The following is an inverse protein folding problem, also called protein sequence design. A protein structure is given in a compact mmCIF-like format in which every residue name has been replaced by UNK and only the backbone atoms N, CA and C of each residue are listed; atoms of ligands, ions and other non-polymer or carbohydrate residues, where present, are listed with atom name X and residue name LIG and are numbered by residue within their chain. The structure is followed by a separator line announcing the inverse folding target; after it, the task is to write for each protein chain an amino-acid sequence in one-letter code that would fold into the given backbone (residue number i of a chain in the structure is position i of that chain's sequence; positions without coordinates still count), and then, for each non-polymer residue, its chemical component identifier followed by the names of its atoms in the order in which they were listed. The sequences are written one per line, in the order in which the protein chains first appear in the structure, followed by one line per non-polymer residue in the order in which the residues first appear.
data_IF_609261203206
#
_entry.id   IF_609261203206
#
_cell.length_a   1.000
_cell.length_b   1.000
_cell.length_c   1.000
_cell.angle_alpha   90.00
_cell.angle_beta   90.00
_cell.angle_gamma   90.00
#
_symmetry.space_group_name_H-M   'P 1'
#
loop_
_entity.id
_entity.type
_entity.pdbx_description
1 polymer ?
2 non-polymer ?
3 non-polymer ?
4 water ?
#
# COMPACT_ATOMS: atom_id res chain seq x y z
N UNK A 3 -14.70 1.70 -20.37
CA UNK A 3 -13.37 1.07 -20.56
C UNK A 3 -12.27 1.93 -19.94
N UNK A 4 -11.02 1.71 -20.38
CA UNK A 4 -9.85 2.32 -19.76
C UNK A 4 -8.79 2.43 -20.85
N UNK A 5 -8.64 3.64 -21.40
CA UNK A 5 -7.84 3.81 -22.60
C UNK A 5 -6.38 3.43 -22.36
N UNK A 6 -5.81 3.83 -21.23
CA UNK A 6 -4.41 3.52 -20.98
C UNK A 6 -4.20 2.01 -20.87
N UNK A 7 -5.22 1.29 -20.41
CA UNK A 7 -5.12 -0.16 -20.26
C UNK A 7 -5.31 -0.87 -21.59
N UNK A 8 -6.23 -0.37 -22.42
CA UNK A 8 -6.40 -0.95 -23.75
C UNK A 8 -5.12 -0.82 -24.56
N UNK A 9 -4.42 0.31 -24.46
CA UNK A 9 -3.15 0.44 -25.16
C UNK A 9 -2.14 -0.55 -24.63
N UNK A 10 -2.15 -0.82 -23.32
CA UNK A 10 -1.23 -1.79 -22.78
C UNK A 10 -1.54 -3.19 -23.32
N UNK A 11 -2.83 -3.53 -23.42
CA UNK A 11 -3.22 -4.84 -23.93
C UNK A 11 -2.76 -5.00 -25.38
N UNK A 12 -2.93 -3.95 -26.19
CA UNK A 12 -2.46 -3.98 -27.57
C UNK A 12 -0.94 -4.14 -27.62
N UNK A 13 -0.23 -3.43 -26.74
CA UNK A 13 1.22 -3.51 -26.69
C UNK A 13 1.69 -4.93 -26.35
N UNK A 14 0.94 -5.62 -25.48
CA UNK A 14 1.31 -6.98 -25.14
C UNK A 14 1.07 -7.92 -26.32
N UNK A 15 -0.09 -7.76 -26.98
CA UNK A 15 -0.41 -8.61 -28.12
C UNK A 15 0.52 -8.32 -29.30
N UNK A 16 0.92 -7.06 -29.46
CA UNK A 16 1.91 -6.71 -30.48
C UNK A 16 3.24 -7.42 -30.24
N UNK A 17 3.54 -7.75 -28.99
CA UNK A 17 4.76 -8.48 -28.66
C UNK A 17 4.52 -9.97 -28.45
N UNK A 18 3.38 -10.47 -28.91
CA UNK A 18 3.16 -11.90 -29.00
C UNK A 18 2.67 -12.58 -27.74
N UNK A 19 2.14 -11.85 -26.78
CA UNK A 19 1.64 -12.44 -25.54
C UNK A 19 0.15 -12.66 -25.68
N UNK A 20 -0.28 -13.89 -25.49
CA UNK A 20 -1.69 -14.21 -25.62
C UNK A 20 -2.37 -14.17 -24.26
N UNK A 21 -3.66 -13.82 -24.20
CA UNK A 21 -4.37 -13.88 -22.93
C UNK A 21 -4.72 -15.32 -22.56
N UNK A 22 -4.76 -15.56 -21.26
CA UNK A 22 -5.27 -16.81 -20.72
C UNK A 22 -6.56 -16.55 -19.97
N UNK A 23 -7.43 -17.54 -19.97
CA UNK A 23 -8.71 -17.47 -19.28
C UNK A 23 -8.68 -18.33 -18.03
N UNK A 24 -9.25 -17.80 -16.95
CA UNK A 24 -9.34 -18.51 -15.68
C UNK A 24 -10.78 -18.50 -15.22
N UNK A 25 -11.11 -19.47 -14.37
CA UNK A 25 -12.44 -19.62 -13.78
C UNK A 25 -12.35 -19.48 -12.27
N UNK A 26 -13.52 -19.24 -11.66
CA UNK A 26 -13.61 -19.02 -10.22
C UNK A 26 -12.91 -20.11 -9.43
N UNK A 27 -12.16 -19.69 -8.41
CA UNK A 27 -11.42 -20.47 -7.43
C UNK A 27 -10.03 -20.88 -7.92
N UNK A 28 -9.70 -20.62 -9.18
CA UNK A 28 -8.35 -20.88 -9.67
C UNK A 28 -7.36 -19.84 -9.17
N UNK A 29 -6.11 -20.25 -9.02
CA UNK A 29 -5.01 -19.37 -8.67
C UNK A 29 -4.23 -19.02 -9.93
N UNK A 30 -4.18 -17.73 -10.29
CA UNK A 30 -3.37 -17.30 -11.42
C UNK A 30 -1.89 -17.37 -11.10
N UNK A 31 -1.52 -17.02 -9.88
CA UNK A 31 -0.20 -17.34 -9.35
C UNK A 31 -0.38 -17.73 -7.90
N UNK A 32 0.62 -18.40 -7.34
CA UNK A 32 0.50 -18.96 -6.00
C UNK A 32 1.77 -18.72 -5.21
N UNK A 33 1.61 -18.80 -3.88
CA UNK A 33 2.65 -18.44 -2.93
C UNK A 33 3.80 -19.43 -2.88
N UNK A 34 3.69 -20.57 -3.54
CA UNK A 34 4.71 -21.60 -3.45
C UNK A 34 5.59 -21.67 -4.69
N UNK A 35 5.24 -20.93 -5.74
CA UNK A 35 5.95 -21.03 -7.00
C UNK A 35 7.22 -20.20 -6.93
N UNK A 36 8.38 -20.79 -7.21
CA UNK A 36 9.62 -19.99 -7.15
C UNK A 36 9.73 -18.99 -8.28
N UNK A 37 8.97 -19.15 -9.35
CA UNK A 37 8.96 -18.22 -10.46
C UNK A 37 7.91 -17.17 -10.18
N UNK A 38 8.25 -15.90 -10.39
CA UNK A 38 7.34 -14.81 -10.13
C UNK A 38 6.87 -14.21 -11.45
N UNK A 39 5.66 -13.63 -11.42
CA UNK A 39 4.99 -13.25 -12.65
C UNK A 39 4.46 -11.83 -12.55
N UNK A 40 4.22 -11.24 -13.71
CA UNK A 40 3.46 -10.00 -13.82
C UNK A 40 2.10 -10.35 -14.41
N UNK A 41 1.03 -10.02 -13.69
CA UNK A 41 -0.32 -10.30 -14.13
C UNK A 41 -0.92 -8.99 -14.59
N UNK A 42 -1.36 -8.95 -15.85
CA UNK A 42 -2.20 -7.86 -16.33
C UNK A 42 -3.61 -8.42 -16.34
N UNK A 43 -4.36 -8.14 -15.28
CA UNK A 43 -5.74 -8.57 -15.17
C UNK A 43 -6.60 -7.71 -16.08
N UNK A 44 -7.14 -8.31 -17.14
CA UNK A 44 -7.89 -7.55 -18.15
C UNK A 44 -9.39 -7.55 -17.86
N UNK A 45 -9.94 -8.69 -17.49
CA UNK A 45 -11.37 -8.80 -17.20
C UNK A 45 -11.56 -9.76 -16.03
N UNK A 46 -12.44 -9.38 -15.11
CA UNK A 46 -12.81 -10.21 -13.99
C UNK A 46 -12.43 -9.58 -12.67
N UNK A 47 -12.72 -10.31 -11.59
CA UNK A 47 -12.53 -9.83 -10.23
C UNK A 47 -11.68 -10.87 -9.53
N UNK A 48 -10.67 -10.41 -8.80
CA UNK A 48 -9.75 -11.28 -8.10
C UNK A 48 -9.55 -10.82 -6.66
N UNK A 49 -8.93 -11.68 -5.86
CA UNK A 49 -8.48 -11.31 -4.53
C UNK A 49 -7.07 -11.84 -4.30
N UNK A 50 -6.26 -11.07 -3.60
CA UNK A 50 -4.94 -11.50 -3.16
C UNK A 50 -5.13 -12.21 -1.82
N UNK A 51 -4.66 -13.46 -1.72
CA UNK A 51 -4.84 -14.24 -0.52
C UNK A 51 -3.50 -14.78 -0.02
N UNK A 52 -3.46 -15.07 1.27
CA UNK A 52 -2.33 -15.73 1.91
C UNK A 52 -2.89 -16.87 2.76
N UNK A 53 -1.99 -17.73 3.25
CA UNK A 53 -2.38 -18.81 4.14
C UNK A 53 -1.43 -18.83 5.33
N UNK A 54 -2.00 -18.90 6.53
CA UNK A 54 -1.27 -18.98 7.78
C UNK A 54 -1.03 -20.43 8.17
N UNK A 55 -0.23 -20.62 9.22
CA UNK A 55 0.22 -21.95 9.63
C UNK A 55 -0.93 -22.94 9.71
N UNK A 56 -2.12 -22.49 10.15
CA UNK A 56 -3.21 -23.41 10.42
C UNK A 56 -4.19 -23.57 9.25
N UNK A 57 -3.86 -23.06 8.07
CA UNK A 57 -4.67 -23.31 6.88
C UNK A 57 -5.79 -22.33 6.64
N UNK A 58 -5.87 -21.25 7.39
CA UNK A 58 -6.92 -20.25 7.21
C UNK A 58 -6.59 -19.34 6.03
N UNK A 59 -7.53 -19.24 5.10
CA UNK A 59 -7.37 -18.33 3.97
C UNK A 59 -7.69 -16.91 4.46
N UNK A 60 -6.78 -15.98 4.17
CA UNK A 60 -6.93 -14.58 4.53
C UNK A 60 -7.10 -13.78 3.24
N UNK A 61 -8.15 -12.97 3.19
CA UNK A 61 -8.37 -12.09 2.05
C UNK A 61 -7.72 -10.74 2.32
N UNK A 62 -6.71 -10.40 1.52
CA UNK A 62 -5.89 -9.21 1.75
C UNK A 62 -6.32 -8.01 0.92
N UNK A 63 -6.76 -8.24 -0.32
CA UNK A 63 -6.94 -7.14 -1.26
C UNK A 63 -7.72 -7.67 -2.45
N UNK A 64 -8.54 -6.82 -3.06
CA UNK A 64 -9.31 -7.21 -4.23
C UNK A 64 -8.86 -6.41 -5.45
N UNK A 65 -8.88 -7.02 -6.62
CA UNK A 65 -8.50 -6.34 -7.84
C UNK A 65 -9.48 -6.69 -8.94
N UNK A 66 -9.72 -5.74 -9.82
CA UNK A 66 -10.61 -5.96 -10.93
C UNK A 66 -9.91 -5.43 -12.14
N UNK A 67 -10.16 -6.05 -13.27
CA UNK A 67 -9.59 -5.62 -14.50
C UNK A 67 -10.25 -4.42 -14.96
N UNK A 68 -9.50 -3.53 -15.54
CA UNK A 68 -8.10 -3.75 -15.87
C UNK A 68 -7.19 -3.30 -14.73
N UNK A 69 -6.18 -4.11 -14.39
CA UNK A 69 -5.22 -3.74 -13.38
C UNK A 69 -3.98 -4.62 -13.54
N UNK A 70 -2.91 -4.23 -12.86
CA UNK A 70 -1.65 -4.98 -12.87
C UNK A 70 -1.33 -5.44 -11.46
N UNK A 71 -1.00 -6.73 -11.32
CA UNK A 71 -0.59 -7.32 -10.05
C UNK A 71 0.71 -8.06 -10.31
N UNK A 72 1.76 -7.68 -9.59
CA UNK A 72 3.08 -8.29 -9.73
C UNK A 72 3.46 -9.06 -8.47
N UNK A 73 3.79 -10.33 -8.64
CA UNK A 73 4.09 -11.20 -7.51
C UNK A 73 5.56 -11.14 -7.12
N UNK A 74 6.40 -10.51 -7.93
CA UNK A 74 7.80 -10.39 -7.61
C UNK A 74 8.32 -9.01 -7.95
N UNK A 75 9.43 -8.68 -7.28
CA UNK A 75 10.06 -7.38 -7.48
C UNK A 75 10.64 -7.29 -8.88
N UNK A 76 10.55 -6.10 -9.49
CA UNK A 76 10.90 -5.97 -10.90
C UNK A 76 12.40 -6.15 -11.10
N UNK A 77 13.21 -5.71 -10.14
CA UNK A 77 14.66 -5.77 -10.27
C UNK A 77 15.20 -7.14 -9.88
N UNK A 78 14.89 -7.59 -8.66
CA UNK A 78 15.42 -8.86 -8.17
C UNK A 78 14.65 -10.06 -8.69
N UNK A 79 13.41 -9.88 -9.13
CA UNK A 79 12.55 -10.96 -9.62
C UNK A 79 12.12 -11.92 -8.52
N UNK A 80 12.38 -11.59 -7.26
CA UNK A 80 11.99 -12.45 -6.14
C UNK A 80 10.66 -12.00 -5.54
N UNK A 81 10.08 -12.89 -4.73
CA UNK A 81 8.73 -12.69 -4.24
C UNK A 81 8.61 -11.40 -3.47
N UNK A 82 7.48 -10.69 -3.68
CA UNK A 82 7.13 -9.56 -2.83
C UNK A 82 6.36 -9.99 -1.60
N UNK A 83 6.06 -11.28 -1.47
CA UNK A 83 5.30 -11.81 -0.36
C UNK A 83 4.64 -13.10 -0.74
N UNK A 84 4.33 -13.91 0.26
CA UNK A 84 3.78 -15.24 0.01
C UNK A 84 2.28 -15.05 -0.19
N UNK A 85 1.90 -14.78 -1.44
CA UNK A 85 0.55 -14.42 -1.81
C UNK A 85 0.05 -15.33 -2.92
N UNK A 86 -1.26 -15.53 -2.95
CA UNK A 86 -1.94 -16.17 -4.07
C UNK A 86 -2.91 -15.16 -4.68
N UNK A 87 -3.18 -15.34 -5.96
CA UNK A 87 -4.15 -14.51 -6.67
C UNK A 87 -5.29 -15.41 -7.15
N UNK A 88 -6.44 -15.29 -6.48
CA UNK A 88 -7.55 -16.22 -6.65
C UNK A 88 -8.68 -15.52 -7.40
N UNK A 89 -9.24 -16.20 -8.39
CA UNK A 89 -10.34 -15.64 -9.17
C UNK A 89 -11.64 -15.81 -8.37
N UNK A 90 -12.41 -14.72 -8.26
CA UNK A 90 -13.70 -14.77 -7.58
C UNK A 90 -14.86 -14.43 -8.51
N UNK A 91 -14.64 -13.80 -9.65
CA UNK A 91 -15.69 -13.73 -10.65
C UNK A 91 -15.83 -15.10 -11.32
N UNK A 92 -16.95 -15.29 -12.01
CA UNK A 92 -17.18 -16.58 -12.66
C UNK A 92 -16.02 -16.92 -13.58
N UNK A 93 -15.56 -15.95 -14.36
CA UNK A 93 -14.43 -16.12 -15.26
C UNK A 93 -13.53 -14.91 -15.14
N UNK A 94 -12.26 -15.07 -15.53
CA UNK A 94 -11.36 -13.93 -15.62
C UNK A 94 -10.38 -14.13 -16.75
N UNK A 95 -10.00 -13.02 -17.38
CA UNK A 95 -9.01 -12.99 -18.44
C UNK A 95 -7.80 -12.21 -17.97
N UNK A 96 -6.61 -12.80 -18.10
CA UNK A 96 -5.40 -12.13 -17.69
C UNK A 96 -4.26 -12.51 -18.63
N UNK A 97 -3.32 -11.57 -18.77
CA UNK A 97 -2.05 -11.80 -19.45
C UNK A 97 -0.97 -12.05 -18.43
N UNK A 98 -0.23 -13.14 -18.59
CA UNK A 98 0.70 -13.62 -17.58
C UNK A 98 2.08 -13.54 -18.18
N UNK A 99 2.90 -12.64 -17.64
CA UNK A 99 4.22 -12.36 -18.18
C UNK A 99 5.23 -12.70 -17.08
N UNK A 100 6.28 -13.41 -17.45
CA UNK A 100 7.32 -13.71 -16.50
C UNK A 100 8.03 -12.41 -16.14
N UNK A 101 8.48 -12.31 -14.90
CA UNK A 101 8.89 -11.00 -14.40
C UNK A 101 10.10 -10.49 -15.18
N UNK A 102 11.02 -11.40 -15.54
CA UNK A 102 12.22 -10.99 -16.26
C UNK A 102 11.87 -10.34 -17.60
N UNK A 103 10.78 -10.77 -18.23
CA UNK A 103 10.43 -10.21 -19.53
C UNK A 103 9.75 -8.85 -19.42
N UNK A 104 8.92 -8.64 -18.40
CA UNK A 104 8.28 -7.35 -18.22
C UNK A 104 9.30 -6.21 -18.21
N UNK A 105 10.50 -6.45 -17.68
CA UNK A 105 11.50 -5.40 -17.63
C UNK A 105 11.91 -4.94 -19.03
N UNK A 106 12.18 -5.90 -19.92
CA UNK A 106 12.44 -5.56 -21.32
C UNK A 106 11.29 -4.78 -21.93
N UNK A 107 10.06 -5.29 -21.78
CA UNK A 107 8.92 -4.67 -22.46
C UNK A 107 8.70 -3.23 -22.03
N UNK A 108 8.76 -2.95 -20.74
CA UNK A 108 8.53 -1.58 -20.27
C UNK A 108 9.68 -0.65 -20.62
N UNK A 109 10.91 -1.16 -20.68
CA UNK A 109 12.05 -0.34 -21.06
C UNK A 109 11.95 0.17 -22.49
N UNK A 110 11.33 -0.59 -23.37
CA UNK A 110 11.22 -0.22 -24.78
C UNK A 110 10.05 0.70 -25.07
N UNK A 111 9.29 1.11 -24.07
CA UNK A 111 8.13 1.97 -24.30
C UNK A 111 7.72 2.60 -22.98
N UNK A 112 7.96 3.91 -22.84
CA UNK A 112 7.75 4.59 -21.57
C UNK A 112 6.31 5.02 -21.26
N UNK A 113 5.46 5.22 -22.28
CA UNK A 113 4.03 5.39 -22.01
C UNK A 113 3.49 4.22 -21.19
N UNK A 114 3.85 3.00 -21.60
CA UNK A 114 3.36 1.79 -20.94
C UNK A 114 4.11 1.53 -19.64
N UNK A 115 5.37 1.95 -19.54
CA UNK A 115 6.02 1.95 -18.24
C UNK A 115 5.21 2.76 -17.25
N UNK A 116 4.77 3.94 -17.66
CA UNK A 116 4.06 4.82 -16.75
C UNK A 116 2.71 4.24 -16.36
N UNK A 117 2.07 3.51 -17.28
CA UNK A 117 0.79 2.91 -16.94
C UNK A 117 0.96 1.94 -15.77
N UNK A 118 2.03 1.14 -15.80
CA UNK A 118 2.23 0.16 -14.74
C UNK A 118 2.71 0.87 -13.47
N UNK A 119 3.62 1.83 -13.62
CA UNK A 119 4.06 2.60 -12.47
C UNK A 119 2.88 3.22 -11.72
N UNK A 120 1.97 3.86 -12.45
CA UNK A 120 0.87 4.55 -11.77
C UNK A 120 -0.13 3.57 -11.17
N UNK A 121 -0.24 2.35 -11.70
CA UNK A 121 -1.02 1.32 -11.01
C UNK A 121 -0.47 1.08 -9.62
N UNK A 122 0.85 0.98 -9.50
CA UNK A 122 1.46 0.87 -8.18
C UNK A 122 1.16 2.09 -7.32
N UNK A 123 1.24 3.28 -7.89
CA UNK A 123 0.93 4.47 -7.12
C UNK A 123 -0.50 4.43 -6.59
N UNK A 124 -1.43 3.92 -7.39
CA UNK A 124 -2.81 3.79 -6.95
C UNK A 124 -2.95 2.78 -5.81
N UNK A 125 -2.21 1.67 -5.87
CA UNK A 125 -2.22 0.72 -4.77
C UNK A 125 -1.70 1.37 -3.48
N UNK A 126 -0.57 2.07 -3.57
CA UNK A 126 0.00 2.70 -2.37
C UNK A 126 -1.00 3.67 -1.75
N UNK A 127 -1.57 4.56 -2.55
CA UNK A 127 -2.48 5.56 -2.00
C UNK A 127 -3.78 4.93 -1.52
N UNK A 128 -4.28 3.92 -2.23
CA UNK A 128 -5.46 3.19 -1.79
C UNK A 128 -5.26 2.62 -0.40
N UNK A 129 -4.13 1.95 -0.17
CA UNK A 129 -3.87 1.35 1.14
C UNK A 129 -3.74 2.41 2.22
N UNK A 130 -3.12 3.56 1.91
CA UNK A 130 -3.02 4.57 2.93
C UNK A 130 -4.38 5.14 3.28
N UNK A 131 -5.25 5.29 2.28
CA UNK A 131 -6.58 5.80 2.55
C UNK A 131 -7.39 4.77 3.35
N UNK A 132 -7.25 3.49 3.01
CA UNK A 132 -7.90 2.44 3.78
C UNK A 132 -7.41 2.47 5.22
N UNK A 133 -6.11 2.61 5.42
CA UNK A 133 -5.54 2.69 6.76
C UNK A 133 -6.11 3.89 7.50
N UNK A 134 -6.15 5.04 6.84
CA UNK A 134 -6.65 6.27 7.47
C UNK A 134 -8.11 6.11 7.87
N UNK A 135 -8.94 5.53 7.01
CA UNK A 135 -10.35 5.37 7.33
C UNK A 135 -10.56 4.38 8.46
N UNK A 136 -9.78 3.29 8.48
CA UNK A 136 -9.80 2.36 9.60
C UNK A 136 -9.37 3.03 10.90
N UNK A 137 -8.29 3.82 10.86
CA UNK A 137 -7.87 4.56 12.05
C UNK A 137 -8.98 5.44 12.62
N UNK A 138 -9.78 6.04 11.74
CA UNK A 138 -10.78 6.99 12.20
C UNK A 138 -12.06 6.27 12.63
N UNK A 139 -12.49 5.27 11.87
CA UNK A 139 -13.80 4.67 12.02
C UNK A 139 -13.74 3.16 12.15
N UNK A 140 -12.54 2.59 12.25
CA UNK A 140 -12.42 1.16 12.42
C UNK A 140 -13.00 0.39 11.24
N UNK A 141 -13.49 -0.81 11.57
CA UNK A 141 -13.95 -1.73 10.54
C UNK A 141 -15.16 -1.20 9.78
N UNK A 142 -15.95 -0.33 10.41
CA UNK A 142 -17.04 0.32 9.69
C UNK A 142 -16.51 1.16 8.54
N UNK A 143 -15.43 1.90 8.77
CA UNK A 143 -14.78 2.62 7.68
C UNK A 143 -14.33 1.71 6.56
N UNK A 144 -13.69 0.57 6.89
CA UNK A 144 -13.25 -0.35 5.85
C UNK A 144 -14.41 -0.86 5.00
N UNK A 145 -15.53 -1.23 5.62
CA UNK A 145 -16.65 -1.76 4.85
C UNK A 145 -17.34 -0.65 4.06
N UNK A 146 -17.54 0.51 4.70
CA UNK A 146 -18.14 1.62 3.97
C UNK A 146 -17.29 1.99 2.77
N UNK A 147 -15.97 1.94 2.92
CA UNK A 147 -15.11 2.27 1.79
C UNK A 147 -15.18 1.23 0.69
N UNK A 148 -15.23 -0.05 1.07
CA UNK A 148 -15.39 -1.12 0.10
C UNK A 148 -16.69 -0.97 -0.68
N UNK A 149 -17.80 -0.71 0.04
CA UNK A 149 -19.06 -0.51 -0.65
C UNK A 149 -19.05 0.74 -1.50
N UNK A 150 -18.30 1.76 -1.06
CA UNK A 150 -18.26 2.99 -1.83
C UNK A 150 -17.57 2.76 -3.17
N UNK A 151 -16.45 2.04 -3.18
CA UNK A 151 -15.76 1.81 -4.45
C UNK A 151 -16.58 0.89 -5.35
N UNK A 152 -17.28 -0.08 -4.76
CA UNK A 152 -18.20 -0.90 -5.55
C UNK A 152 -19.28 -0.03 -6.18
N UNK A 153 -19.82 0.91 -5.40
CA UNK A 153 -20.88 1.78 -5.90
C UNK A 153 -20.38 2.63 -7.06
N UNK A 154 -19.22 3.26 -6.89
CA UNK A 154 -18.69 4.12 -7.94
C UNK A 154 -18.41 3.32 -9.21
N UNK A 155 -17.84 2.12 -9.07
CA UNK A 155 -17.39 1.36 -10.23
C UNK A 155 -18.54 0.66 -10.92
N UNK A 156 -19.46 0.07 -10.15
CA UNK A 156 -20.52 -0.76 -10.71
C UNK A 156 -21.90 -0.16 -10.52
N UNK A 157 -22.01 1.03 -9.96
CA UNK A 157 -23.29 1.59 -9.63
C UNK A 157 -23.91 2.33 -10.80
N UNK A 158 -25.24 2.28 -10.85
CA UNK A 158 -26.01 2.92 -11.90
C UNK A 158 -27.20 3.56 -11.23
N UNK A 159 -27.38 4.87 -11.44
CA UNK A 159 -28.45 5.59 -10.77
C UNK A 159 -29.79 5.09 -11.31
N UNK A 160 -30.71 4.77 -10.40
CA UNK A 160 -32.05 4.34 -10.78
C UNK A 160 -33.06 5.02 -9.85
N UNK A 161 -34.37 4.95 -10.11
CA UNK A 161 -35.32 5.50 -9.12
C UNK A 161 -35.25 4.80 -7.78
N UNK A 162 -34.93 3.50 -7.77
CA UNK A 162 -34.79 2.75 -6.53
C UNK A 162 -33.43 2.95 -5.87
N UNK A 163 -32.62 3.86 -6.38
CA UNK A 163 -31.26 4.07 -5.91
C UNK A 163 -30.22 3.66 -6.93
N UNK A 164 -29.00 3.51 -6.45
CA UNK A 164 -27.86 3.18 -7.30
C UNK A 164 -27.74 1.66 -7.35
N UNK A 165 -28.11 1.06 -8.47
CA UNK A 165 -28.06 -0.39 -8.58
C UNK A 165 -26.63 -0.86 -8.79
N UNK A 166 -26.24 -1.89 -8.04
CA UNK A 166 -24.94 -2.52 -8.17
C UNK A 166 -25.02 -3.59 -9.23
N UNK A 167 -24.33 -3.40 -10.36
CA UNK A 167 -24.50 -4.29 -11.52
C UNK A 167 -23.47 -5.41 -11.45
N UNK A 168 -23.66 -6.27 -10.46
CA UNK A 168 -22.78 -7.38 -10.14
C UNK A 168 -23.61 -8.53 -9.58
N UNK A 169 -23.26 -9.74 -10.00
CA UNK A 169 -24.04 -10.91 -9.60
C UNK A 169 -24.06 -11.05 -8.08
N UNK A 170 -25.22 -11.46 -7.56
CA UNK A 170 -25.42 -11.53 -6.11
C UNK A 170 -24.42 -12.48 -5.47
N UNK A 171 -24.06 -13.57 -6.15
CA UNK A 171 -23.04 -14.47 -5.65
C UNK A 171 -21.80 -13.64 -5.34
N UNK A 172 -21.13 -13.14 -6.37
CA UNK A 172 -19.95 -12.30 -6.18
C UNK A 172 -20.19 -11.26 -5.09
N UNK A 173 -21.39 -10.71 -4.99
CA UNK A 173 -21.58 -9.55 -4.13
C UNK A 173 -21.66 -9.89 -2.65
N UNK A 174 -21.97 -11.14 -2.30
CA UNK A 174 -22.01 -11.50 -0.89
C UNK A 174 -20.60 -11.86 -0.40
N UNK A 175 -19.85 -12.56 -1.26
CA UNK A 175 -18.45 -12.83 -0.99
C UNK A 175 -17.69 -11.53 -0.73
N UNK A 176 -17.84 -10.55 -1.60
CA UNK A 176 -17.09 -9.30 -1.49
C UNK A 176 -17.48 -8.56 -0.20
N UNK A 182 -10.53 -12.53 6.45
CA UNK A 182 -11.56 -13.22 7.22
C UNK A 182 -12.85 -13.32 6.42
N UNK A 183 -13.11 -14.52 5.88
CA UNK A 183 -14.32 -14.74 5.11
C UNK A 183 -15.50 -15.05 6.03
N UNK A 184 -16.64 -14.44 5.73
CA UNK A 184 -17.85 -14.63 6.54
C UNK A 184 -17.57 -14.31 8.02
N UNK A 185 -16.82 -13.24 8.24
CA UNK A 185 -16.52 -12.81 9.61
C UNK A 185 -17.80 -12.37 10.31
N UNK A 186 -17.97 -12.80 11.55
CA UNK A 186 -19.13 -12.37 12.33
C UNK A 186 -19.18 -10.85 12.43
N UNK A 187 -18.02 -10.22 12.63
CA UNK A 187 -17.99 -8.77 12.78
C UNK A 187 -18.43 -8.07 11.48
N UNK A 188 -17.98 -8.59 10.34
CA UNK A 188 -18.31 -7.96 9.07
C UNK A 188 -19.77 -8.20 8.70
N UNK A 189 -20.26 -9.43 8.88
CA UNK A 189 -21.67 -9.70 8.63
C UNK A 189 -22.58 -8.75 9.38
N UNK A 190 -22.26 -8.43 10.64
CA UNK A 190 -23.15 -7.61 11.43
C UNK A 190 -23.12 -6.16 10.93
N UNK A 191 -21.95 -5.69 10.50
CA UNK A 191 -21.83 -4.33 9.98
C UNK A 191 -22.64 -4.18 8.70
N UNK A 192 -22.52 -5.16 7.80
CA UNK A 192 -23.23 -5.08 6.53
C UNK A 192 -24.73 -5.10 6.78
N UNK A 193 -25.18 -5.97 7.69
CA UNK A 193 -26.61 -6.08 7.93
C UNK A 193 -27.14 -4.85 8.65
N UNK A 194 -26.30 -4.20 9.45
CA UNK A 194 -26.70 -2.93 10.06
C UNK A 194 -26.93 -1.87 9.00
N UNK A 195 -26.00 -1.79 8.03
CA UNK A 195 -26.21 -0.88 6.92
C UNK A 195 -27.52 -1.19 6.19
N UNK A 196 -27.83 -2.48 6.04
CA UNK A 196 -29.09 -2.86 5.41
C UNK A 196 -30.26 -2.51 6.32
N UNK A 197 -30.15 -2.81 7.61
CA UNK A 197 -31.22 -2.48 8.55
C UNK A 197 -31.53 -0.98 8.51
N UNK A 198 -30.50 -0.15 8.35
CA UNK A 198 -30.68 1.29 8.32
C UNK A 198 -31.01 1.80 6.92
N UNK A 199 -31.13 0.90 5.96
CA UNK A 199 -31.57 1.20 4.60
C UNK A 199 -30.53 2.01 3.84
N UNK A 200 -29.25 1.84 4.18
CA UNK A 200 -28.19 2.43 3.40
C UNK A 200 -28.04 1.66 2.09
N UNK A 201 -28.11 0.34 2.17
CA UNK A 201 -28.13 -0.55 1.02
C UNK A 201 -29.24 -1.56 1.24
N UNK A 202 -30.04 -1.81 0.21
CA UNK A 202 -31.26 -2.59 0.36
C UNK A 202 -31.34 -3.62 -0.76
N UNK A 203 -32.03 -4.71 -0.47
CA UNK A 203 -32.29 -5.76 -1.44
C UNK A 203 -33.69 -5.48 -2.01
N UNK A 204 -33.81 -5.46 -3.32
CA UNK A 204 -35.10 -5.25 -3.95
C UNK A 204 -35.10 -5.85 -5.35
N UNK A 205 -36.11 -6.66 -5.64
CA UNK A 205 -36.31 -7.23 -6.96
C UNK A 205 -35.03 -7.85 -7.50
N UNK A 206 -34.42 -8.70 -6.66
CA UNK A 206 -33.25 -9.50 -6.99
C UNK A 206 -31.98 -8.67 -7.16
N UNK A 207 -32.00 -7.38 -6.86
CA UNK A 207 -30.82 -6.53 -6.98
C UNK A 207 -30.58 -5.79 -5.68
N UNK A 208 -29.38 -5.21 -5.56
CA UNK A 208 -29.01 -4.39 -4.41
C UNK A 208 -28.81 -2.94 -4.84
N UNK A 209 -29.35 -2.02 -4.04
CA UNK A 209 -29.41 -0.61 -4.36
C UNK A 209 -28.85 0.16 -3.18
N UNK A 210 -27.86 1.01 -3.43
CA UNK A 210 -27.40 1.94 -2.41
C UNK A 210 -28.34 3.13 -2.37
N UNK A 211 -28.96 3.37 -1.22
CA UNK A 211 -29.92 4.44 -1.05
C UNK A 211 -29.42 5.57 -0.16
N UNK A 212 -28.31 5.39 0.55
CA UNK A 212 -27.69 6.46 1.34
C UNK A 212 -26.19 6.50 1.01
N UNK A 213 -25.89 7.01 -0.19
CA UNK A 213 -24.50 7.21 -0.59
C UNK A 213 -23.77 8.13 0.36
N UNK A 214 -24.45 9.17 0.85
CA UNK A 214 -23.81 10.11 1.78
C UNK A 214 -23.27 9.40 3.01
N UNK A 215 -23.97 8.37 3.49
CA UNK A 215 -23.53 7.67 4.68
C UNK A 215 -22.19 6.98 4.44
N UNK A 216 -22.05 6.33 3.28
CA UNK A 216 -20.80 5.69 2.93
C UNK A 216 -19.66 6.70 2.84
N UNK A 217 -19.92 7.82 2.17
CA UNK A 217 -18.92 8.87 2.06
C UNK A 217 -18.50 9.44 3.41
N UNK A 218 -19.43 9.57 4.34
CA UNK A 218 -19.10 10.18 5.63
C UNK A 218 -18.09 9.31 6.39
N UNK A 219 -18.28 8.00 6.37
CA UNK A 219 -17.46 7.09 7.16
C UNK A 219 -16.26 6.55 6.41
N UNK A 220 -16.15 6.79 5.11
CA UNK A 220 -14.99 6.40 4.31
C UNK A 220 -14.49 7.64 3.56
N UNK A 221 -14.19 8.72 4.28
CA UNK A 221 -13.88 9.98 3.60
C UNK A 221 -12.58 9.96 2.84
N UNK A 222 -11.58 9.23 3.32
CA UNK A 222 -10.28 9.22 2.66
C UNK A 222 -10.28 8.33 1.41
N UNK A 223 -11.04 7.24 1.42
CA UNK A 223 -11.21 6.46 0.21
C UNK A 223 -12.07 7.18 -0.82
N UNK A 224 -13.02 8.00 -0.37
CA UNK A 224 -13.78 8.82 -1.31
C UNK A 224 -12.86 9.80 -2.02
N UNK A 225 -11.99 10.47 -1.26
CA UNK A 225 -11.00 11.36 -1.87
C UNK A 225 -10.05 10.59 -2.80
N UNK A 226 -9.60 9.41 -2.38
CA UNK A 226 -8.74 8.59 -3.24
C UNK A 226 -9.39 8.33 -4.59
N UNK A 227 -10.65 7.91 -4.58
CA UNK A 227 -11.35 7.67 -5.84
C UNK A 227 -11.50 8.96 -6.64
N UNK A 228 -11.80 10.07 -5.98
CA UNK A 228 -11.93 11.34 -6.68
C UNK A 228 -10.61 11.72 -7.34
N UNK A 229 -9.49 11.44 -6.67
CA UNK A 229 -8.17 11.80 -7.20
C UNK A 229 -7.71 10.80 -8.26
N UNK A 230 -8.10 9.54 -8.16
CA UNK A 230 -7.60 8.51 -9.05
C UNK A 230 -8.50 8.24 -10.25
N UNK A 231 -9.80 8.46 -10.11
CA UNK A 231 -10.76 8.28 -11.21
C UNK A 231 -11.79 9.40 -11.13
N UNK A 232 -11.38 10.64 -11.38
CA UNK A 232 -12.31 11.77 -11.19
C UNK A 232 -13.57 11.69 -12.03
N UNK A 233 -13.50 11.15 -13.25
CA UNK A 233 -14.69 11.09 -14.09
C UNK A 233 -15.72 10.11 -13.55
N UNK A 234 -15.26 8.96 -13.05
CA UNK A 234 -16.20 8.00 -12.47
C UNK A 234 -16.77 8.55 -11.16
N UNK A 235 -15.92 9.20 -10.36
CA UNK A 235 -16.42 9.83 -9.14
C UNK A 235 -17.49 10.86 -9.48
N UNK A 236 -17.30 11.62 -10.55
CA UNK A 236 -18.22 12.70 -10.87
C UNK A 236 -19.61 12.21 -11.17
N UNK A 237 -19.71 11.01 -11.75
CA UNK A 237 -20.99 10.47 -12.21
C UNK A 237 -22.00 10.36 -11.09
N UNK A 238 -21.55 10.09 -9.88
CA UNK A 238 -22.45 9.87 -8.75
C UNK A 238 -22.35 10.96 -7.72
N UNK A 239 -21.70 12.08 -8.05
CA UNK A 239 -21.60 13.22 -7.15
C UNK A 239 -22.13 14.49 -7.81
N UNK B 4 22.41 1.37 0.56
CA UNK B 4 22.13 0.60 -0.65
C UNK B 4 23.00 1.11 -1.80
N UNK B 5 23.49 0.18 -2.62
CA UNK B 5 24.19 0.58 -3.84
C UNK B 5 23.24 1.18 -4.88
N UNK B 6 22.03 0.63 -4.99
CA UNK B 6 21.03 1.20 -5.90
C UNK B 6 20.66 2.63 -5.51
N UNK B 7 20.59 2.91 -4.21
CA UNK B 7 20.30 4.28 -3.77
C UNK B 7 21.43 5.23 -4.11
N UNK B 8 22.68 4.83 -3.85
CA UNK B 8 23.81 5.68 -4.18
C UNK B 8 23.89 5.98 -5.67
N UNK B 9 23.63 4.98 -6.52
CA UNK B 9 23.64 5.21 -7.96
C UNK B 9 22.55 6.19 -8.38
N UNK B 10 21.40 6.11 -7.73
CA UNK B 10 20.31 7.04 -8.05
C UNK B 10 20.70 8.46 -7.68
N UNK B 11 21.32 8.63 -6.51
CA UNK B 11 21.80 9.95 -6.09
C UNK B 11 22.75 10.55 -7.13
N UNK B 12 23.70 9.76 -7.62
CA UNK B 12 24.61 10.28 -8.63
C UNK B 12 23.85 10.68 -9.89
N UNK B 13 22.87 9.87 -10.29
CA UNK B 13 22.12 10.17 -11.51
C UNK B 13 21.41 11.50 -11.39
N UNK B 14 20.76 11.76 -10.25
CA UNK B 14 20.08 13.03 -10.06
C UNK B 14 21.08 14.18 -10.10
N UNK B 15 22.19 14.04 -9.38
CA UNK B 15 23.15 15.13 -9.29
C UNK B 15 23.84 15.37 -10.62
N UNK B 16 24.08 14.29 -11.38
CA UNK B 16 24.54 14.43 -12.76
C UNK B 16 23.62 15.32 -13.60
N UNK B 17 22.30 15.23 -13.36
CA UNK B 17 21.34 16.02 -14.10
C UNK B 17 21.01 17.34 -13.42
N UNK B 18 21.87 17.79 -12.51
CA UNK B 18 21.75 19.11 -11.91
C UNK B 18 20.63 19.26 -10.91
N UNK B 19 20.22 18.17 -10.26
CA UNK B 19 19.32 18.23 -9.12
C UNK B 19 20.19 18.06 -7.88
N UNK B 20 20.09 19.03 -6.96
CA UNK B 20 20.99 19.04 -5.82
C UNK B 20 20.23 18.74 -4.54
N UNK B 21 20.90 18.13 -3.55
CA UNK B 21 20.22 17.81 -2.29
C UNK B 21 19.89 19.07 -1.50
N UNK B 22 18.79 18.98 -0.76
CA UNK B 22 18.33 20.05 0.11
C UNK B 22 18.28 19.50 1.53
N UNK B 23 18.63 20.34 2.49
CA UNK B 23 18.60 19.98 3.89
C UNK B 23 17.38 20.57 4.58
N UNK B 24 16.75 19.76 5.41
CA UNK B 24 15.59 20.16 6.19
C UNK B 24 15.84 19.82 7.65
N UNK B 25 15.21 20.58 8.53
CA UNK B 25 15.32 20.38 9.97
C UNK B 25 13.98 19.92 10.50
N UNK B 26 13.99 19.43 11.74
CA UNK B 26 12.82 18.79 12.31
C UNK B 26 11.61 19.71 12.25
N UNK B 27 10.47 19.13 11.88
CA UNK B 27 9.15 19.77 11.78
C UNK B 27 8.91 20.41 10.42
N UNK B 28 9.92 20.48 9.55
CA UNK B 28 9.71 21.01 8.20
C UNK B 28 8.94 20.03 7.33
N UNK B 29 8.14 20.58 6.42
CA UNK B 29 7.39 19.81 5.43
C UNK B 29 8.12 19.86 4.09
N UNK B 30 8.62 18.71 3.63
CA UNK B 30 9.28 18.64 2.33
C UNK B 30 8.28 18.89 1.22
N UNK B 31 7.05 18.38 1.38
CA UNK B 31 5.92 18.80 0.58
C UNK B 31 4.70 18.85 1.50
N UNK B 32 3.67 19.56 1.07
CA UNK B 32 2.51 19.80 1.90
C UNK B 32 1.23 19.57 1.11
N UNK B 33 0.14 19.36 1.84
CA UNK B 33 -1.14 18.95 1.27
C UNK B 33 -1.87 20.08 0.58
N UNK B 34 -1.40 21.31 0.71
CA UNK B 34 -2.05 22.47 0.11
C UNK B 34 -1.33 22.95 -1.14
N UNK B 35 -0.27 22.26 -1.54
CA UNK B 35 0.57 22.70 -2.64
C UNK B 35 0.04 22.04 -3.91
N UNK B 36 -0.32 22.78 -4.95
CA UNK B 36 -0.81 22.12 -6.17
C UNK B 36 0.29 21.51 -7.02
N UNK B 37 1.52 21.97 -6.89
CA UNK B 37 2.63 21.32 -7.56
C UNK B 37 2.98 20.04 -6.80
N UNK B 38 3.11 18.95 -7.52
CA UNK B 38 3.43 17.67 -6.91
C UNK B 38 4.86 17.32 -7.23
N UNK B 39 5.49 16.55 -6.34
CA UNK B 39 6.92 16.32 -6.37
C UNK B 39 7.22 14.83 -6.21
N UNK B 40 8.41 14.46 -6.67
CA UNK B 40 9.02 13.20 -6.32
C UNK B 40 10.15 13.52 -5.35
N UNK B 41 10.09 12.95 -4.15
CA UNK B 41 11.09 13.15 -3.12
C UNK B 41 11.97 11.92 -3.07
N UNK B 42 13.28 12.11 -3.23
CA UNK B 42 14.24 11.07 -2.87
C UNK B 42 14.81 11.43 -1.50
N UNK B 43 14.26 10.81 -0.46
CA UNK B 43 14.76 11.01 0.90
C UNK B 43 16.06 10.24 1.03
N UNK B 44 17.17 10.95 1.14
CA UNK B 44 18.47 10.30 1.13
C UNK B 44 18.93 9.96 2.54
N UNK B 45 18.68 10.84 3.49
CA UNK B 45 19.10 10.64 4.87
C UNK B 45 18.08 11.31 5.77
N UNK B 46 17.79 10.67 6.89
CA UNK B 46 16.88 11.19 7.88
C UNK B 46 15.62 10.34 7.98
N UNK B 47 14.73 10.78 8.86
CA UNK B 47 13.48 10.07 9.11
C UNK B 47 12.34 11.06 8.95
N UNK B 48 11.29 10.63 8.24
CA UNK B 48 10.14 11.46 7.98
C UNK B 48 8.88 10.65 8.24
N UNK B 49 7.75 11.36 8.31
CA UNK B 49 6.46 10.73 8.45
C UNK B 49 5.48 11.39 7.48
N UNK B 50 4.63 10.58 6.87
CA UNK B 50 3.57 11.08 6.01
C UNK B 50 2.34 11.34 6.86
N UNK B 51 1.86 12.59 6.87
CA UNK B 51 0.68 12.92 7.66
C UNK B 51 -0.40 13.51 6.78
N UNK B 52 -1.64 13.42 7.29
CA UNK B 52 -2.80 14.12 6.75
C UNK B 52 -3.47 14.88 7.88
N UNK B 53 -3.88 16.12 7.61
CA UNK B 53 -4.51 16.97 8.62
C UNK B 53 -5.91 17.30 8.16
N UNK B 54 -6.88 17.00 9.02
CA UNK B 54 -8.29 17.20 8.73
C UNK B 54 -8.67 18.63 9.08
N UNK B 55 -9.87 19.02 8.68
CA UNK B 55 -10.29 20.40 8.85
C UNK B 55 -10.39 20.78 10.33
N UNK B 56 -10.62 19.81 11.21
CA UNK B 56 -10.66 20.11 12.65
C UNK B 56 -9.27 20.18 13.28
N UNK B 57 -8.20 19.97 12.53
CA UNK B 57 -6.85 20.12 13.04
C UNK B 57 -6.16 18.84 13.44
N UNK B 58 -6.84 17.71 13.44
CA UNK B 58 -6.25 16.46 13.89
C UNK B 58 -5.23 15.95 12.88
N UNK B 59 -4.04 15.59 13.37
CA UNK B 59 -2.97 15.10 12.50
C UNK B 59 -2.97 13.57 12.59
N UNK B 60 -3.13 12.92 11.43
CA UNK B 60 -3.06 11.48 11.32
C UNK B 60 -1.68 11.09 10.80
N UNK B 61 -0.98 10.23 11.53
CA UNK B 61 0.31 9.73 11.08
C UNK B 61 0.08 8.44 10.29
N UNK B 62 0.34 8.49 8.98
CA UNK B 62 -0.03 7.41 8.07
C UNK B 62 1.09 6.42 7.82
N UNK B 63 2.34 6.90 7.80
CA UNK B 63 3.43 6.08 7.31
C UNK B 63 4.72 6.77 7.72
N UNK B 64 5.72 5.99 8.07
CA UNK B 64 7.06 6.49 8.31
C UNK B 64 8.01 6.08 7.20
N UNK B 65 8.93 6.98 6.86
CA UNK B 65 9.97 6.68 5.89
C UNK B 65 11.31 7.14 6.43
N UNK B 66 12.35 6.38 6.16
CA UNK B 66 13.70 6.78 6.47
C UNK B 66 14.52 6.70 5.18
N UNK B 67 15.58 7.51 5.10
CA UNK B 67 16.42 7.43 3.92
C UNK B 67 17.28 6.18 3.94
N UNK B 68 17.53 5.60 2.76
CA UNK B 68 17.10 6.10 1.46
C UNK B 68 15.76 5.51 1.03
N UNK B 69 14.87 6.35 0.52
CA UNK B 69 13.58 5.90 0.00
C UNK B 69 13.05 6.96 -0.93
N UNK B 70 11.99 6.61 -1.67
CA UNK B 70 11.37 7.53 -2.62
C UNK B 70 9.90 7.68 -2.26
N UNK B 71 9.44 8.93 -2.20
CA UNK B 71 8.05 9.26 -1.90
C UNK B 71 7.56 10.22 -2.97
N UNK B 72 6.49 9.85 -3.67
CA UNK B 72 5.90 10.69 -4.70
C UNK B 72 4.53 11.18 -4.27
N UNK B 73 4.32 12.49 -4.33
CA UNK B 73 3.07 13.11 -3.89
C UNK B 73 2.04 13.24 -5.00
N UNK B 74 2.42 12.96 -6.25
CA UNK B 74 1.49 13.06 -7.35
C UNK B 74 1.69 11.87 -8.29
N UNK B 75 0.66 11.59 -9.09
CA UNK B 75 0.76 10.49 -10.02
C UNK B 75 1.70 10.84 -11.18
N UNK B 76 2.47 9.86 -11.61
CA UNK B 76 3.54 10.12 -12.56
C UNK B 76 2.97 10.45 -13.95
N UNK B 77 1.89 9.77 -14.33
CA UNK B 77 1.23 10.06 -15.59
C UNK B 77 0.40 11.34 -15.57
N UNK B 78 -0.48 11.51 -14.58
CA UNK B 78 -1.32 12.70 -14.52
C UNK B 78 -0.69 13.89 -13.82
N UNK B 79 0.28 13.69 -12.95
CA UNK B 79 0.90 14.77 -12.17
C UNK B 79 -0.05 15.36 -11.13
N UNK B 80 -1.21 14.76 -10.90
CA UNK B 80 -2.15 15.24 -9.90
C UNK B 80 -1.95 14.50 -8.59
N UNK B 81 -2.51 15.06 -7.53
CA UNK B 81 -2.27 14.56 -6.19
C UNK B 81 -2.68 13.09 -6.07
N UNK B 82 -1.90 12.32 -5.30
CA UNK B 82 -2.29 10.96 -4.95
C UNK B 82 -3.03 10.92 -3.62
N UNK B 83 -3.16 12.05 -2.95
CA UNK B 83 -3.76 12.14 -1.65
C UNK B 83 -3.26 13.41 -1.01
N UNK B 84 -4.05 14.00 -0.11
CA UNK B 84 -3.64 15.25 0.52
C UNK B 84 -2.75 14.88 1.68
N UNK B 85 -1.43 14.84 1.41
CA UNK B 85 -0.47 14.36 2.39
C UNK B 85 0.65 15.37 2.55
N UNK B 86 1.25 15.37 3.73
CA UNK B 86 2.49 16.08 4.03
C UNK B 86 3.60 15.08 4.34
N UNK B 87 4.84 15.49 4.09
CA UNK B 87 6.02 14.70 4.45
C UNK B 87 6.80 15.51 5.48
N UNK B 88 6.67 15.15 6.75
CA UNK B 88 7.22 15.93 7.85
C UNK B 88 8.51 15.29 8.35
N UNK B 89 9.54 16.11 8.53
CA UNK B 89 10.81 15.64 9.08
C UNK B 89 10.66 15.48 10.58
N UNK B 90 11.05 14.31 11.09
CA UNK B 90 10.99 14.06 12.53
C UNK B 90 12.35 13.80 13.14
N UNK B 91 13.37 13.48 12.34
CA UNK B 91 14.74 13.51 12.83
C UNK B 91 15.21 14.96 12.89
N UNK B 92 16.35 15.20 13.54
CA UNK B 92 16.82 16.57 13.68
C UNK B 92 17.08 17.20 12.33
N UNK B 93 17.76 16.48 11.43
CA UNK B 93 17.86 16.94 10.06
C UNK B 93 17.53 15.81 9.09
N UNK B 94 17.23 16.19 7.86
CA UNK B 94 17.05 15.24 6.78
C UNK B 94 17.58 15.86 5.49
N UNK B 95 18.08 14.99 4.60
CA UNK B 95 18.53 15.39 3.28
C UNK B 95 17.61 14.76 2.23
N UNK B 96 17.12 15.58 1.31
CA UNK B 96 16.23 15.08 0.27
C UNK B 96 16.50 15.81 -1.04
N UNK B 97 16.29 15.08 -2.14
CA UNK B 97 16.30 15.65 -3.48
C UNK B 97 14.86 15.85 -3.91
N UNK B 98 14.52 17.07 -4.32
CA UNK B 98 13.14 17.46 -4.53
C UNK B 98 12.99 17.77 -6.01
N UNK B 99 12.15 16.99 -6.68
CA UNK B 99 12.04 16.99 -8.13
C UNK B 99 10.59 17.27 -8.49
N UNK B 100 10.38 18.29 -9.32
CA UNK B 100 9.05 18.55 -9.82
C UNK B 100 8.61 17.35 -10.65
N UNK B 101 7.33 17.00 -10.56
CA UNK B 101 6.89 15.72 -11.13
C UNK B 101 7.11 15.72 -12.64
N UNK B 102 6.79 16.83 -13.31
CA UNK B 102 7.01 16.91 -14.75
C UNK B 102 8.48 16.73 -15.10
N UNK B 103 9.36 17.44 -14.39
CA UNK B 103 10.80 17.31 -14.63
C UNK B 103 11.29 15.88 -14.47
N UNK B 104 10.64 15.08 -13.62
CA UNK B 104 11.12 13.72 -13.42
C UNK B 104 10.86 12.86 -14.65
N UNK B 105 9.73 13.07 -15.31
CA UNK B 105 9.40 12.25 -16.47
C UNK B 105 10.50 12.32 -17.53
N UNK B 106 10.98 13.52 -17.83
CA UNK B 106 12.09 13.69 -18.77
C UNK B 106 13.29 12.81 -18.45
N UNK B 107 13.75 12.81 -17.20
CA UNK B 107 15.04 12.19 -16.91
C UNK B 107 14.89 10.67 -16.79
N UNK B 108 13.80 10.21 -16.19
CA UNK B 108 13.60 8.76 -16.08
C UNK B 108 13.56 8.11 -17.46
N UNK B 109 13.06 8.82 -18.47
CA UNK B 109 12.82 8.20 -19.76
C UNK B 109 14.13 7.86 -20.47
N UNK B 110 15.19 8.60 -20.18
CA UNK B 110 16.50 8.34 -20.78
C UNK B 110 17.27 7.24 -20.07
N UNK B 111 16.68 6.56 -19.09
CA UNK B 111 17.41 5.57 -18.33
C UNK B 111 16.45 4.62 -17.61
N UNK B 112 16.66 3.32 -17.82
CA UNK B 112 15.78 2.32 -17.24
C UNK B 112 16.26 1.70 -15.92
N UNK B 113 17.58 1.60 -15.69
CA UNK B 113 18.06 1.18 -14.38
C UNK B 113 17.47 2.02 -13.24
N UNK B 114 17.40 3.34 -13.43
CA UNK B 114 17.00 4.21 -12.33
C UNK B 114 15.49 4.32 -12.21
N UNK B 115 14.77 4.24 -13.32
CA UNK B 115 13.33 4.04 -13.27
C UNK B 115 12.98 2.88 -12.35
N UNK B 116 13.67 1.75 -12.54
CA UNK B 116 13.34 0.52 -11.83
C UNK B 116 13.63 0.61 -10.34
N UNK B 117 14.63 1.39 -9.93
CA UNK B 117 14.83 1.59 -8.50
C UNK B 117 13.60 2.22 -7.88
N UNK B 118 12.99 3.21 -8.56
CA UNK B 118 11.82 3.86 -8.00
C UNK B 118 10.62 2.93 -8.10
N UNK B 119 10.49 2.21 -9.22
CA UNK B 119 9.41 1.24 -9.39
C UNK B 119 9.38 0.24 -8.24
N UNK B 120 10.53 -0.32 -7.88
CA UNK B 120 10.57 -1.35 -6.84
C UNK B 120 10.29 -0.76 -5.47
N UNK B 121 10.59 0.54 -5.28
CA UNK B 121 10.22 1.20 -4.03
C UNK B 121 8.71 1.24 -3.84
N UNK B 122 7.95 1.51 -4.91
CA UNK B 122 6.50 1.43 -4.78
C UNK B 122 6.07 0.04 -4.38
N UNK B 123 6.69 -0.99 -4.98
CA UNK B 123 6.31 -2.36 -4.68
C UNK B 123 6.57 -2.68 -3.21
N UNK B 124 7.64 -2.14 -2.65
CA UNK B 124 7.93 -2.37 -1.24
C UNK B 124 6.87 -1.74 -0.36
N UNK B 125 6.36 -0.57 -0.75
CA UNK B 125 5.29 0.09 0.00
C UNK B 125 3.97 -0.70 -0.04
N UNK B 126 3.56 -1.17 -1.23
CA UNK B 126 2.31 -1.92 -1.31
C UNK B 126 2.37 -3.15 -0.42
N UNK B 127 3.44 -3.95 -0.54
CA UNK B 127 3.52 -5.15 0.28
C UNK B 127 3.72 -4.81 1.74
N UNK B 128 4.42 -3.70 2.02
CA UNK B 128 4.51 -3.23 3.40
C UNK B 128 3.13 -3.00 3.99
N UNK B 129 2.30 -2.22 3.28
CA UNK B 129 0.97 -1.90 3.77
C UNK B 129 0.11 -3.15 3.96
N UNK B 130 0.22 -4.11 3.04
CA UNK B 130 -0.55 -5.34 3.16
C UNK B 130 -0.08 -6.17 4.34
N UNK B 131 1.22 -6.17 4.60
CA UNK B 131 1.74 -6.94 5.73
C UNK B 131 1.27 -6.32 7.05
N UNK B 132 1.33 -5.00 7.16
CA UNK B 132 0.79 -4.33 8.34
C UNK B 132 -0.65 -4.75 8.57
N UNK B 133 -1.46 -4.76 7.51
CA UNK B 133 -2.86 -5.17 7.64
C UNK B 133 -2.98 -6.62 8.06
N UNK B 134 -2.18 -7.50 7.46
CA UNK B 134 -2.24 -8.92 7.80
C UNK B 134 -1.90 -9.15 9.27
N UNK B 135 -0.88 -8.48 9.79
CA UNK B 135 -0.49 -8.69 11.17
C UNK B 135 -1.55 -8.15 12.13
N UNK B 136 -2.17 -7.02 11.78
CA UNK B 136 -3.23 -6.46 12.61
C UNK B 136 -4.48 -7.35 12.64
N UNK B 137 -4.83 -7.96 11.50
CA UNK B 137 -6.00 -8.82 11.47
C UNK B 137 -5.85 -10.02 12.39
N UNK B 138 -4.63 -10.53 12.55
CA UNK B 138 -4.40 -11.72 13.36
C UNK B 138 -4.25 -11.37 14.83
N UNK B 139 -3.44 -10.35 15.14
CA UNK B 139 -2.98 -10.10 16.50
C UNK B 139 -3.35 -8.71 16.99
N UNK B 140 -4.18 -7.98 16.25
CA UNK B 140 -4.62 -6.65 16.62
C UNK B 140 -3.49 -5.68 16.85
N UNK B 141 -3.73 -4.73 17.77
CA UNK B 141 -2.78 -3.65 18.01
C UNK B 141 -1.44 -4.18 18.51
N UNK B 142 -1.45 -5.27 19.28
CA UNK B 142 -0.19 -5.90 19.69
C UNK B 142 0.67 -6.22 18.47
N UNK B 143 0.05 -6.78 17.43
CA UNK B 143 0.78 -7.05 16.20
C UNK B 143 1.35 -5.79 15.59
N UNK B 144 0.52 -4.75 15.48
CA UNK B 144 0.98 -3.47 14.96
C UNK B 144 2.19 -2.96 15.74
N UNK B 145 2.11 -2.98 17.07
CA UNK B 145 3.17 -2.42 17.89
C UNK B 145 4.43 -3.28 17.80
N UNK B 146 4.26 -4.61 17.82
CA UNK B 146 5.40 -5.51 17.66
C UNK B 146 6.11 -5.27 16.34
N UNK B 147 5.36 -5.08 15.26
CA UNK B 147 5.97 -4.78 13.98
C UNK B 147 6.83 -3.53 14.05
N UNK B 148 6.32 -2.49 14.70
CA UNK B 148 7.06 -1.24 14.81
C UNK B 148 8.34 -1.45 15.59
N UNK B 149 8.25 -2.12 16.74
CA UNK B 149 9.45 -2.48 17.49
C UNK B 149 10.36 -3.37 16.66
N UNK B 150 9.79 -4.27 15.87
CA UNK B 150 10.57 -5.19 15.07
C UNK B 150 11.41 -4.44 14.04
N UNK B 151 10.78 -3.52 13.32
CA UNK B 151 11.49 -2.80 12.27
C UNK B 151 12.57 -1.91 12.87
N UNK B 152 12.31 -1.32 14.04
CA UNK B 152 13.34 -0.54 14.71
C UNK B 152 14.54 -1.38 15.10
N UNK B 153 14.30 -2.60 15.60
CA UNK B 153 15.41 -3.49 15.91
C UNK B 153 16.21 -3.81 14.66
N UNK B 154 15.54 -4.26 13.60
CA UNK B 154 16.23 -4.57 12.37
C UNK B 154 17.02 -3.37 11.84
N UNK B 155 16.41 -2.19 11.88
CA UNK B 155 16.98 -1.06 11.17
C UNK B 155 18.00 -0.31 12.02
N UNK B 156 17.70 -0.13 13.31
CA UNK B 156 18.54 0.67 14.21
C UNK B 156 19.12 -0.14 15.36
N UNK B 157 18.99 -1.47 15.33
CA UNK B 157 19.44 -2.25 16.47
C UNK B 157 20.93 -2.52 16.45
N UNK B 158 21.47 -2.63 17.67
CA UNK B 158 22.90 -2.83 17.85
C UNK B 158 23.07 -3.80 19.01
N UNK B 159 23.93 -4.80 18.81
CA UNK B 159 24.13 -5.85 19.80
C UNK B 159 24.99 -5.35 20.97
N UNK B 160 24.45 -5.43 22.18
CA UNK B 160 25.18 -5.09 23.39
C UNK B 160 24.89 -6.19 24.41
N UNK B 161 25.77 -6.37 25.41
CA UNK B 161 25.47 -7.37 26.45
C UNK B 161 24.11 -7.17 27.12
N UNK B 162 23.59 -5.95 27.07
CA UNK B 162 22.30 -5.62 27.64
C UNK B 162 21.14 -5.84 26.66
N UNK B 163 21.42 -6.32 25.47
CA UNK B 163 20.39 -6.50 24.46
C UNK B 163 20.64 -5.76 23.16
N UNK B 164 19.58 -5.61 22.36
CA UNK B 164 19.63 -4.87 21.10
C UNK B 164 19.35 -3.40 21.37
N UNK B 165 20.36 -2.54 21.20
CA UNK B 165 20.18 -1.12 21.48
C UNK B 165 19.54 -0.46 20.28
N UNK B 166 18.44 0.26 20.50
CA UNK B 166 17.81 0.99 19.42
C UNK B 166 18.55 2.32 19.30
N UNK B 167 19.41 2.45 18.29
CA UNK B 167 20.33 3.59 18.26
C UNK B 167 19.66 4.76 17.53
N UNK B 168 18.71 5.38 18.22
CA UNK B 168 18.09 6.60 17.75
C UNK B 168 18.20 7.68 18.82
N UNK B 169 18.56 8.89 18.41
CA UNK B 169 18.38 10.07 19.26
C UNK B 169 17.11 9.93 20.08
N UNK B 170 17.17 10.37 21.34
CA UNK B 170 16.02 10.19 22.23
C UNK B 170 14.80 10.96 21.72
N UNK B 171 15.00 12.15 21.15
CA UNK B 171 13.90 12.93 20.60
C UNK B 171 13.14 12.14 19.54
N UNK B 172 13.86 11.40 18.68
CA UNK B 172 13.19 10.61 17.66
C UNK B 172 12.34 9.53 18.27
N UNK B 173 12.80 8.93 19.37
CA UNK B 173 12.03 7.86 19.99
C UNK B 173 10.69 8.39 20.48
N UNK B 174 10.67 9.61 21.01
CA UNK B 174 9.42 10.22 21.45
C UNK B 174 8.49 10.48 20.27
N UNK B 175 9.04 10.95 19.14
CA UNK B 175 8.25 11.19 17.94
C UNK B 175 7.57 9.92 17.43
N UNK B 176 8.06 8.75 17.79
CA UNK B 176 7.49 7.49 17.32
C UNK B 176 6.46 6.91 18.27
N UNK B 177 6.10 7.64 19.32
CA UNK B 177 5.06 7.21 20.24
C UNK B 177 5.54 6.66 21.56
N UNK B 178 6.78 6.94 21.97
CA UNK B 178 7.31 6.42 23.22
C UNK B 178 7.67 7.55 24.18
N UNK B 186 -3.51 5.79 26.01
CA UNK B 186 -4.17 5.20 27.18
C UNK B 186 -4.49 3.73 26.93
N UNK B 187 -4.98 3.42 25.72
CA UNK B 187 -5.00 2.04 25.25
C UNK B 187 -3.68 1.61 24.65
N UNK B 188 -2.92 2.55 24.07
CA UNK B 188 -1.57 2.24 23.61
C UNK B 188 -0.61 2.15 24.79
N UNK B 189 -0.74 3.06 25.75
CA UNK B 189 0.10 3.04 26.95
C UNK B 189 0.15 1.66 27.60
N UNK B 190 -0.98 0.95 27.65
CA UNK B 190 -1.03 -0.30 28.41
C UNK B 190 -0.25 -1.42 27.76
N UNK B 191 -0.21 -1.49 26.42
CA UNK B 191 0.50 -2.58 25.76
C UNK B 191 2.00 -2.49 26.02
N UNK B 192 2.59 -1.30 25.84
CA UNK B 192 4.01 -1.14 26.13
C UNK B 192 4.30 -1.46 27.59
N UNK B 193 3.32 -1.26 28.48
CA UNK B 193 3.53 -1.58 29.89
C UNK B 193 3.63 -3.08 30.09
N UNK B 194 2.64 -3.83 29.61
CA UNK B 194 2.68 -5.28 29.69
C UNK B 194 3.99 -5.82 29.13
N UNK B 195 4.51 -5.17 28.09
CA UNK B 195 5.67 -5.69 27.37
C UNK B 195 6.92 -5.60 28.24
N UNK B 196 7.21 -4.41 28.78
CA UNK B 196 8.29 -4.29 29.73
C UNK B 196 8.03 -5.14 30.96
N UNK B 197 6.76 -5.21 31.39
CA UNK B 197 6.37 -6.10 32.49
C UNK B 197 6.75 -7.55 32.21
N UNK B 198 7.05 -7.89 30.95
CA UNK B 198 7.40 -9.24 30.54
C UNK B 198 8.82 -9.33 30.00
N UNK B 199 9.65 -8.32 30.23
CA UNK B 199 11.03 -8.31 29.75
C UNK B 199 11.13 -8.50 28.24
N UNK B 200 10.27 -7.82 27.49
CA UNK B 200 10.49 -7.75 26.05
C UNK B 200 11.28 -6.50 25.70
N UNK B 201 11.00 -5.37 26.34
CA UNK B 201 11.78 -4.15 26.15
C UNK B 201 12.09 -3.54 27.51
N UNK B 202 13.09 -2.66 27.53
CA UNK B 202 13.50 -1.94 28.75
C UNK B 202 14.10 -0.61 28.32
N UNK B 203 13.92 0.43 29.14
CA UNK B 203 14.57 1.72 28.91
C UNK B 203 15.73 1.82 29.90
N UNK B 204 16.95 1.53 29.44
CA UNK B 204 18.17 1.69 30.24
C UNK B 204 19.20 2.60 29.58
N UNK B 205 20.09 3.15 30.40
CA UNK B 205 21.22 3.96 29.94
C UNK B 205 20.80 5.00 28.91
N UNK B 206 19.54 5.40 28.94
CA UNK B 206 18.92 6.31 27.98
C UNK B 206 18.79 5.68 26.60
N UNK B 207 18.97 4.38 26.48
CA UNK B 207 18.78 3.67 25.22
C UNK B 207 17.50 2.82 25.33
N UNK B 208 17.35 1.90 24.39
CA UNK B 208 16.17 1.04 24.26
C UNK B 208 16.62 -0.35 23.89
N UNK B 209 16.22 -1.36 24.65
CA UNK B 209 16.75 -2.69 24.44
C UNK B 209 15.63 -3.70 24.26
N UNK B 210 15.77 -4.54 23.24
CA UNK B 210 14.88 -5.67 23.00
C UNK B 210 15.55 -6.93 23.52
N UNK B 211 14.85 -7.69 24.34
CA UNK B 211 15.44 -8.85 24.99
C UNK B 211 14.78 -10.17 24.61
N UNK B 212 13.62 -10.14 23.95
CA UNK B 212 12.99 -11.34 23.38
C UNK B 212 12.55 -10.97 21.97
N UNK B 213 13.50 -11.00 21.03
CA UNK B 213 13.19 -10.67 19.65
C UNK B 213 12.24 -11.68 19.04
N UNK B 214 12.26 -12.92 19.54
CA UNK B 214 11.38 -13.96 19.02
C UNK B 214 9.93 -13.64 19.29
N UNK B 215 9.64 -12.97 20.41
CA UNK B 215 8.27 -12.56 20.71
C UNK B 215 7.74 -11.63 19.64
N UNK B 216 8.56 -10.68 19.20
CA UNK B 216 8.12 -9.74 18.16
C UNK B 216 7.85 -10.49 16.86
N UNK B 217 8.76 -11.38 16.46
CA UNK B 217 8.54 -12.18 15.26
C UNK B 217 7.26 -12.99 15.37
N UNK B 218 6.94 -13.48 16.56
CA UNK B 218 5.74 -14.31 16.69
C UNK B 218 4.48 -13.52 16.38
N UNK B 219 4.41 -12.26 16.83
CA UNK B 219 3.19 -11.49 16.68
C UNK B 219 3.21 -10.58 15.45
N UNK B 220 4.35 -10.43 14.78
CA UNK B 220 4.44 -9.67 13.53
C UNK B 220 5.02 -10.58 12.44
N UNK B 221 4.38 -11.72 12.16
CA UNK B 221 5.06 -12.70 11.28
C UNK B 221 5.15 -12.22 9.85
N UNK B 222 4.12 -11.51 9.38
CA UNK B 222 4.07 -11.11 7.98
C UNK B 222 4.91 -9.87 7.72
N UNK B 223 5.06 -8.98 8.70
CA UNK B 223 6.03 -7.91 8.56
C UNK B 223 7.45 -8.46 8.62
N UNK B 224 7.66 -9.49 9.45
CA UNK B 224 8.97 -10.14 9.47
C UNK B 224 9.28 -10.75 8.11
N UNK B 225 8.30 -11.44 7.52
CA UNK B 225 8.45 -11.98 6.18
C UNK B 225 8.65 -10.87 5.15
N UNK B 226 7.90 -9.77 5.27
CA UNK B 226 8.12 -8.66 4.37
C UNK B 226 9.55 -8.16 4.45
N UNK B 227 10.09 -8.04 5.66
CA UNK B 227 11.45 -7.52 5.80
C UNK B 227 12.46 -8.52 5.25
N UNK B 228 12.23 -9.80 5.53
CA UNK B 228 13.03 -10.87 4.94
C UNK B 228 13.04 -10.80 3.42
N UNK B 229 11.87 -10.60 2.82
CA UNK B 229 11.75 -10.63 1.37
C UNK B 229 12.21 -9.32 0.73
N UNK B 230 11.97 -8.18 1.38
CA UNK B 230 12.29 -6.89 0.80
C UNK B 230 13.64 -6.33 1.23
N UNK B 231 14.08 -6.60 2.46
CA UNK B 231 15.38 -6.14 2.94
C UNK B 231 16.15 -7.32 3.52
N UNK B 232 16.46 -8.33 2.71
CA UNK B 232 17.07 -9.54 3.27
C UNK B 232 18.42 -9.27 3.92
N UNK B 233 19.19 -8.31 3.42
CA UNK B 233 20.52 -8.09 3.96
C UNK B 233 20.42 -7.52 5.37
N UNK B 234 19.54 -6.55 5.57
CA UNK B 234 19.25 -6.00 6.89
C UNK B 234 18.70 -7.08 7.82
N UNK B 235 17.62 -7.75 7.38
CA UNK B 235 16.99 -8.84 8.13
C UNK B 235 18.05 -9.79 8.67
N UNK B 236 19.08 -10.08 7.88
CA UNK B 236 20.03 -11.12 8.22
C UNK B 236 20.91 -10.77 9.40
N UNK B 237 21.00 -9.47 9.72
CA UNK B 237 21.80 -9.03 10.84
C UNK B 237 21.31 -9.59 12.17
N UNK B 238 20.02 -9.92 12.27
CA UNK B 238 19.40 -10.33 13.53
C UNK B 238 18.62 -11.63 13.34
N UNK B 239 19.07 -12.48 12.43
CA UNK B 239 18.46 -13.78 12.22
C UNK B 239 19.52 -14.86 11.99
X LIG C 1 -11.01 -2.28 -3.78
X LIG C 1 -11.26 -2.92 -5.10
X LIG C 1 -10.67 -2.08 -6.22
X LIG C 1 -11.24 -1.07 -6.64
X LIG C 1 -12.77 -3.13 -5.32
X LIG C 1 -13.17 -4.37 -6.12
X LIG C 1 -14.65 -4.68 -5.95
X LIG C 1 -12.84 -4.20 -7.59
X LIG D 1 -9.54 -2.56 -6.79
X LIG D 1 -8.78 -1.78 -7.75
X LIG D 1 -9.03 -2.23 -9.19
X LIG D 1 -9.34 -1.43 -10.07
X LIG D 1 -7.29 -1.84 -7.43
X LIG D 1 -6.86 -1.02 -6.22
X LIG D 1 -5.92 -1.82 -5.33
X LIG D 1 -6.21 0.27 -6.69
X LIG D 1 -8.91 -3.42 -9.48
X LIG E 1 5.44 -17.23 -6.15
X LIG F 1 1.66 18.55 -2.69
#
# INVERSE_FOLDING_TARGET
GAMNAQAEEFKKYLETNGIKPKQFHKKELIFNQWDPQEYCIFLYDGITKLTSISENGTIMNLQYYKGAFVIMSGFIDTETSVGYYNLEVISEQATAYVIKINELKELLSKNLTHFFYVFQTLQKQVSYSLAKFNDFSINGKLGSICGQLLILTYVYGKETPDGIKITLDNLTMQELGYSSGIAHSSAVSRIISKLKQEKVIVYKNSCFYVQNLDYLKRYAPKLDEWFYLACPATWGKLN
GAMNAQAEEFKKYLETNGIKPKQFHKKELIFNQWDPQEYCIFLYDGITKLTSISENGTIMNLQYYKGAFVIMSGFIDTETSVGYYNLEVISEQATAYVIKINELKELLSKNLTHFFYVFQTLQKQVSYSLAKFNDFSINGKLGSICGQLLILTYVYGKETPDGIKITLDNLTMQELGYSSGIAHSSAVSRIISKLKQEKVIVYKNSCFYVQNLDYLKRYAPKLDEWFYLACPATWGKLN
LEU N CA C O CB CG CD1 CD2
LEU N CA C O CB CG CD1 CD2 OXT
NA NA
NA NA
#
